data_IF_962375223059
#
_entry.id   IF_962375223059
#
_cell.length_a   1.000
_cell.length_b   1.000
_cell.length_c   1.000
_cell.angle_alpha   90.00
_cell.angle_beta   90.00
_cell.angle_gamma   90.00
#
_symmetry.space_group_name_H-M   'P 1'
#
loop_
_entity.id
_entity.type
_entity.pdbx_description
1 polymer ?
#
# COMPACT_ATOMS: atom_id res chain seq x y z
N UNK A 1 -36.95 6.33 25.62
CA UNK A 1 -37.20 4.75 25.01
C UNK A 1 -35.66 4.38 25.55
N UNK A 2 -35.64 3.84 26.49
CA UNK A 2 -34.33 2.75 26.67
C UNK A 2 -33.33 2.45 25.62
N UNK A 3 -32.17 2.54 25.41
CA UNK A 3 -31.00 1.93 24.28
C UNK A 3 -30.64 0.78 25.40
N UNK A 4 -31.41 -0.17 25.41
CA UNK A 4 -30.76 -1.68 25.92
C UNK A 4 -29.97 -2.15 24.51
N UNK A 5 -28.62 -1.65 24.92
CA UNK A 5 -27.94 -2.26 24.05
C UNK A 5 -27.93 -4.05 24.42
N UNK A 6 -28.30 -4.80 23.79
CA UNK A 6 -28.50 -5.97 24.49
C UNK A 6 -27.56 -6.86 23.63
N UNK A 7 -26.48 -6.85 24.42
CA UNK A 7 -25.25 -7.82 24.26
C UNK A 7 -25.41 -9.03 24.23
N UNK A 8 -26.51 -9.53 24.28
CA UNK A 8 -26.87 -11.15 24.09
C UNK A 8 -26.44 -11.44 22.40
N UNK A 9 -26.68 -10.32 21.31
CA UNK A 9 -26.95 -10.49 20.22
C UNK A 9 -25.13 -10.04 19.31
N UNK A 10 -24.18 -10.11 20.59
CA UNK A 10 -22.59 -10.71 20.00
C UNK A 10 -22.73 -12.32 19.10
N UNK A 11 -23.04 -12.40 18.32
CA UNK A 11 -22.38 -13.03 16.91
C UNK A 11 -22.61 -14.51 17.44
N UNK A 12 -23.07 -15.52 18.34
CA UNK A 12 -22.65 -16.68 18.40
C UNK A 12 -23.30 -17.73 16.65
N UNK A 13 -23.94 -16.64 15.59
CA UNK A 13 -24.08 -16.80 14.26
C UNK A 13 -23.10 -17.06 13.71
N UNK A 14 -21.96 -16.70 13.83
CA UNK A 14 -20.75 -16.61 12.97
C UNK A 14 -20.07 -17.88 13.62
N UNK A 15 -20.17 -17.96 14.45
CA UNK A 15 -19.39 -19.88 15.34
C UNK A 15 -19.46 -20.94 14.40
N UNK A 16 -20.74 -20.57 13.96
CA UNK A 16 -21.24 -22.09 12.90
C UNK A 16 -21.13 -22.16 11.50
N UNK A 17 -20.33 -20.92 11.08
CA UNK A 17 -19.70 -21.56 9.38
C UNK A 17 -18.50 -21.88 9.25
N UNK A 18 -18.01 -22.39 8.34
CA UNK A 18 -16.41 -22.82 8.38
C UNK A 18 -16.10 -21.44 7.63
N UNK A 19 -14.73 -20.98 8.14
CA UNK A 19 -14.69 -20.08 7.95
C UNK A 19 -13.94 -19.85 6.57
N UNK A 20 -13.40 -21.09 6.06
CA UNK A 20 -12.98 -20.94 4.49
C UNK A 20 -14.17 -21.26 3.55
N UNK A 21 -15.20 -21.59 4.15
CA UNK A 21 -16.43 -21.45 3.20
C UNK A 21 -16.78 -20.10 2.64
N UNK A 22 -17.12 -20.47 1.02
CA UNK A 22 -17.37 -19.13 0.49
C UNK A 22 -19.00 -18.45 0.76
N UNK A 23 -18.56 -16.98 1.01
CA UNK A 23 -19.79 -16.21 1.52
C UNK A 23 -19.42 -16.46 3.23
N UNK A 24 -18.64 -16.48 3.88
CA UNK A 24 -18.99 -17.15 5.13
C UNK A 24 -18.06 -15.48 5.64
N UNK A 25 -17.51 -14.33 5.04
CA UNK A 25 -17.08 -13.21 5.05
C UNK A 25 -18.12 -12.70 6.05
N UNK A 26 -17.66 -11.28 6.74
CA UNK A 26 -18.54 -10.44 7.32
C UNK A 26 -18.70 -9.17 6.59
N UNK A 27 -17.90 -9.02 5.35
CA UNK A 27 -18.22 -8.15 4.31
C UNK A 27 -18.52 -8.67 2.90
N UNK A 28 -19.34 -7.76 2.06
CA UNK A 28 -19.97 -8.29 1.09
C UNK A 28 -19.85 -6.52 0.51
N UNK A 29 -19.19 -6.92 -0.92
CA UNK A 29 -19.48 -5.45 -1.33
C UNK A 29 -20.53 -4.80 -2.70
N UNK A 30 -19.79 -3.79 -3.05
CA UNK A 30 -21.59 -3.28 -3.92
C UNK A 30 -21.60 -4.58 -5.08
N UNK A 31 -20.41 -5.37 -5.57
CA UNK A 31 -20.44 -5.86 -6.73
C UNK A 31 -21.37 -6.58 -6.98
N UNK A 32 -22.36 -6.96 -7.63
CA UNK A 32 -23.08 -8.32 -7.63
C UNK A 32 -22.48 -9.61 -8.06
N UNK A 33 -22.50 -10.62 -6.63
CA UNK A 33 -21.79 -12.05 -6.50
C UNK A 33 -22.02 -12.93 -7.86
N UNK A 34 -21.35 -13.73 -8.67
CA UNK A 34 -21.06 -14.74 -9.68
C UNK A 34 -21.88 -13.93 -10.20
N UNK A 35 -22.48 -12.55 -11.05
CA UNK A 35 -22.59 -12.01 -11.88
C UNK A 35 -22.00 -12.59 -13.65
N UNK A 36 -20.78 -12.15 -13.35
CA UNK A 36 -19.59 -12.63 -14.38
C UNK A 36 -18.86 -13.80 -14.80
N UNK A 37 -18.93 -14.23 -13.81
CA UNK A 37 -18.30 -15.67 -13.59
C UNK A 37 -19.21 -16.77 -12.54
N UNK A 38 -19.57 -17.67 -12.74
CA UNK A 38 -19.77 -18.84 -11.67
C UNK A 38 -19.07 -19.59 -10.56
N UNK A 39 -17.49 -18.89 -11.15
CA UNK A 39 -16.54 -19.27 -9.83
C UNK A 39 -16.06 -18.23 -9.15
N UNK A 40 -16.35 -17.17 -9.74
CA UNK A 40 -15.51 -15.86 -8.89
C UNK A 40 -16.53 -15.14 -8.24
N UNK A 41 -16.90 -14.71 -6.91
CA UNK A 41 -17.56 -14.01 -6.63
C UNK A 41 -17.92 -12.39 -7.49
N UNK A 42 -17.13 -11.51 -6.65
CA UNK A 42 -16.84 -10.46 -7.39
C UNK A 42 -15.62 -10.42 -8.52
N UNK A 43 -16.04 -10.16 -9.62
CA UNK A 43 -15.14 -10.79 -11.04
C UNK A 43 -14.54 -9.56 -11.10
N UNK A 44 -14.92 -8.44 -10.79
CA UNK A 44 -14.02 -6.75 -11.17
C UNK A 44 -13.25 -6.41 -9.89
N UNK A 45 -13.82 -6.37 -8.77
CA UNK A 45 -13.03 -6.22 -7.56
C UNK A 45 -11.81 -7.42 -7.59
N UNK A 46 -12.26 -8.96 -8.15
CA UNK A 46 -11.31 -9.84 -8.24
C UNK A 46 -10.09 -9.67 -9.17
N UNK A 47 -10.31 -9.17 -10.58
CA UNK A 47 -9.19 -9.11 -11.67
C UNK A 47 -8.41 -7.13 -11.42
N UNK A 48 -9.46 -6.32 -11.10
CA UNK A 48 -8.46 -5.24 -10.88
C UNK A 48 -7.65 -4.96 -10.19
N UNK A 49 -7.16 -6.31 -8.80
CA UNK A 49 -5.66 -6.24 -8.38
C UNK A 49 -5.07 -7.07 -8.99
N UNK A 50 -4.51 -6.87 -10.52
CA UNK A 50 -4.02 -7.16 -11.22
C UNK A 50 -2.15 -6.38 -11.29
N UNK A 51 -2.79 -4.92 -10.88
CA UNK A 51 -1.26 -4.18 -10.75
C UNK A 51 -0.47 -4.36 -9.34
N UNK A 52 -0.78 -5.20 -8.28
CA UNK A 52 0.14 -5.77 -7.24
C UNK A 52 0.47 -6.83 -7.86
N UNK A 53 0.32 -8.00 -9.10
CA UNK A 53 1.56 -8.28 -9.49
C UNK A 53 2.35 -8.00 -10.06
N UNK A 54 2.02 -7.11 -11.38
CA UNK A 54 2.80 -6.49 -12.02
C UNK A 54 3.37 -5.90 -11.50
N UNK A 55 3.60 -4.42 -11.09
CA UNK A 55 4.13 -3.20 -10.62
C UNK A 55 5.32 -3.79 -9.91
N UNK A 56 4.98 -4.77 -8.93
CA UNK A 56 6.23 -4.88 -7.81
C UNK A 56 7.06 -5.73 -8.02
N UNK A 57 7.38 -6.39 -9.03
CA UNK A 57 8.05 -7.00 -10.03
C UNK A 57 9.18 -5.81 -10.62
N UNK A 58 8.82 -5.14 -11.23
CA UNK A 58 9.18 -4.18 -11.87
C UNK A 58 10.51 -3.32 -10.97
N UNK A 59 9.29 -2.63 -9.96
CA UNK A 59 9.68 -2.01 -8.84
C UNK A 59 11.14 -2.51 -7.92
N UNK A 60 11.00 -3.71 -7.84
CA UNK A 60 12.10 -4.54 -7.17
C UNK A 60 13.40 -4.31 -8.03
N UNK A 61 13.10 -4.35 -9.74
CA UNK A 61 14.25 -4.59 -10.71
C UNK A 61 14.92 -3.38 -10.69
N UNK A 62 13.96 -1.77 -10.40
CA UNK A 62 14.47 -0.72 -10.83
C UNK A 62 15.12 0.14 -9.53
N UNK A 63 14.81 -0.72 -8.50
CA UNK A 63 15.15 -0.07 -7.09
C UNK A 63 16.26 -1.16 -6.85
N UNK A 64 16.81 -1.59 -7.50
CA UNK A 64 18.40 -2.97 -6.76
C UNK A 64 19.28 -1.30 -6.98
N UNK A 65 19.43 -0.98 -7.93
CA UNK A 65 20.77 0.10 -7.58
C UNK A 65 20.63 0.70 -5.79
N UNK A 66 19.40 1.15 -5.72
CA UNK A 66 19.41 1.87 -4.55
C UNK A 66 19.43 1.32 -3.22
N UNK A 67 18.55 -0.37 -3.44
CA UNK A 67 18.82 -1.41 -2.70
C UNK A 67 19.87 -1.67 -1.92
N UNK A 68 21.11 -1.97 -3.28
CA UNK A 68 23.03 -1.83 -3.08
C UNK A 68 23.08 -0.88 -1.92
N UNK A 69 22.71 0.11 -1.59
CA UNK A 69 23.54 1.35 -0.74
C UNK A 69 22.65 1.16 0.43
N UNK A 70 21.31 1.20 0.64
CA UNK A 70 20.40 1.33 1.78
C UNK A 70 20.31 0.31 2.35
N UNK A 71 20.38 -0.45 2.42
CA UNK A 71 20.09 -2.41 2.59
C UNK A 71 18.72 -2.42 1.86
N UNK A 72 18.62 -4.21 1.48
CA UNK A 72 17.18 -4.41 0.62
C UNK A 72 16.17 -4.42 1.45
N UNK A 73 16.09 -3.61 2.41
CA UNK A 73 14.78 -3.23 2.83
C UNK A 73 13.46 -3.36 2.33
N UNK A 74 13.82 -1.98 1.81
CA UNK A 74 12.66 -1.77 0.77
C UNK A 74 12.07 -2.51 0.01
N UNK A 75 12.18 -3.94 -0.68
CA UNK A 75 12.23 -4.73 -1.51
C UNK A 75 11.18 -5.53 -1.16
N UNK A 76 11.06 -5.57 0.13
CA UNK A 76 10.26 -6.38 1.20
C UNK A 76 8.56 -5.90 0.76
N UNK A 77 8.90 -4.22 1.47
CA UNK A 77 7.43 -3.32 0.84
C UNK A 77 6.56 -4.37 -0.88
N UNK A 78 7.23 -4.04 -1.50
CA UNK A 78 6.87 -4.75 -2.45
C UNK A 78 6.70 -6.56 -2.68
N UNK A 79 7.16 -6.75 -2.09
CA UNK A 79 6.80 -8.64 -1.84
C UNK A 79 5.97 -8.20 -1.02
N UNK A 80 5.37 -7.78 0.33
CA UNK A 80 4.65 -7.52 1.06
C UNK A 80 3.34 -6.98 0.00
N UNK A 81 3.13 -5.90 -1.07
CA UNK A 81 2.27 -5.54 -2.03
C UNK A 81 1.24 -7.06 -2.69
N UNK A 82 2.40 -7.93 -3.10
CA UNK A 82 2.30 -9.08 -3.89
C UNK A 82 1.44 -9.63 -2.93
N UNK A 83 1.54 -9.99 -1.71
CA UNK A 83 1.01 -10.82 -0.84
C UNK A 83 -0.25 -10.04 -0.69
N UNK A 84 -0.49 -8.85 -0.51
CA UNK A 84 -2.55 -8.04 -0.63
C UNK A 84 -2.78 -8.55 -1.68
N UNK A 85 -2.16 -8.26 -2.66
CA UNK A 85 -3.16 -8.99 -4.19
C UNK A 85 -3.29 -10.06 -3.98
N UNK A 86 -2.30 -11.06 -3.30
CA UNK A 86 -3.01 -12.64 -3.14
C UNK A 86 -4.11 -12.56 -2.30
N UNK A 87 -3.98 -11.85 -1.48
CA UNK A 87 -5.09 -11.85 -0.21
C UNK A 87 -6.49 -11.07 -1.22
N UNK A 88 -6.08 -10.23 -1.12
CA UNK A 88 -7.60 -9.70 -2.31
C UNK A 88 -8.17 -10.45 -2.98
N UNK A 89 -7.23 -10.85 -3.84
CA UNK A 89 -7.61 -11.91 -5.05
C UNK A 89 -8.96 -12.78 -4.29
N UNK A 90 -8.14 -13.99 -3.44
CA UNK A 90 -8.65 -14.93 -2.54
C UNK A 90 -10.19 -14.16 -2.04
N UNK A 91 -9.99 -13.14 -1.24
CA UNK A 91 -10.52 -12.51 -0.49
C UNK A 91 -12.08 -12.15 -1.74
N UNK A 92 -12.44 -11.50 -2.83
CA UNK A 92 -12.87 -11.59 -3.64
C UNK A 92 -13.65 -12.59 -4.60
N UNK A 93 -12.59 -13.78 -4.70
CA UNK A 93 -13.34 -14.38 -5.28
C UNK A 93 -14.06 -15.33 -4.28
N UNK A 94 -13.71 -15.56 -3.16
CA UNK A 94 -14.62 -16.63 -2.51
C UNK A 94 -16.01 -15.66 -1.35
N UNK A 95 -15.37 -14.71 -1.12
CA UNK A 95 -16.06 -14.11 0.19
C UNK A 95 -15.77 -14.85 1.32
N UNK A 96 -14.85 -15.35 1.81
CA UNK A 96 -14.36 -16.07 2.62
C UNK A 96 -13.98 -15.36 3.81
N UNK A 97 -14.16 -15.56 5.24
CA UNK A 97 -13.68 -14.61 6.62
C UNK A 97 -12.15 -15.23 6.35
N UNK A 98 -11.78 -16.15 6.22
CA UNK A 98 -10.17 -16.35 5.81
C UNK A 98 -9.68 -15.48 5.02
N UNK A 99 -10.50 -15.36 3.65
CA UNK A 99 -10.04 -14.46 2.20
C UNK A 99 -9.58 -13.00 3.16
N UNK A 100 -10.84 -12.64 3.67
CA UNK A 100 -11.23 -11.00 4.50
C UNK A 100 -9.34 -11.12 5.44
N UNK A 101 -9.77 -11.87 6.01
CA UNK A 101 -8.45 -12.04 7.33
C UNK A 101 -6.94 -11.60 6.39
N UNK A 102 -7.02 -12.43 5.60
CA UNK A 102 -5.66 -12.57 4.64
C UNK A 102 -4.98 -11.10 4.24
N UNK A 103 -6.25 -11.06 3.76
CA UNK A 103 -6.34 -9.58 2.67
C UNK A 103 -6.00 -8.54 3.75
N UNK A 104 -7.02 -8.33 5.07
CA UNK A 104 -6.59 -7.42 5.85
C UNK A 104 -5.38 -6.93 7.06
N UNK A 105 -5.10 -8.35 7.10
CA UNK A 105 -3.99 -8.63 7.79
C UNK A 105 -2.53 -8.40 6.96
N UNK A 106 -2.67 -9.05 5.56
CA UNK A 106 -1.66 -8.23 4.67
C UNK A 106 -1.34 -7.04 4.59
N UNK A 107 -1.95 -6.21 4.76
CA UNK A 107 -2.13 -4.80 4.78
C UNK A 107 -1.53 -4.13 5.86
N UNK A 108 -1.92 -4.85 7.09
CA UNK A 108 -1.64 -3.89 8.42
C UNK A 108 0.29 -4.97 8.20
N UNK A 109 1.02 -5.79 7.81
CA UNK A 109 1.96 -6.09 7.80
C UNK A 109 3.07 -5.45 6.97
N UNK A 110 2.27 -4.54 5.61
CA UNK A 110 2.74 -3.72 4.95
C UNK A 110 3.30 -2.56 5.63
N UNK A 111 2.10 -2.02 6.32
CA UNK A 111 2.11 -0.71 6.54
C UNK A 111 3.09 -0.55 8.10
N UNK A 112 3.31 -2.06 8.99
CA UNK A 112 4.08 -1.81 10.34
C UNK A 112 5.44 -2.40 9.98
N UNK A 113 5.86 -3.06 8.75
CA UNK A 113 7.01 -2.38 7.66
C UNK A 113 7.40 -1.64 7.37
N UNK A 114 6.50 -0.86 6.82
CA UNK A 114 6.99 0.63 6.64
C UNK A 114 7.61 1.29 7.70
N UNK A 115 6.86 1.55 8.36
CA UNK A 115 6.94 1.80 10.07
C UNK A 115 8.89 1.23 10.47
N UNK A 116 8.98 0.40 10.17
CA UNK A 116 10.11 -0.57 10.67
C UNK A 116 11.14 0.28 9.90
N UNK A 117 10.97 0.73 8.57
CA UNK A 117 12.00 1.16 7.30
C UNK A 117 12.18 2.17 7.81
N UNK A 118 10.87 2.87 7.63
CA UNK A 118 10.77 4.37 6.96
C UNK A 118 10.97 5.62 8.23
N UNK A 119 10.46 5.13 9.59
CA UNK A 119 9.92 6.01 10.77
C UNK A 119 11.35 6.36 11.17
N UNK A 120 11.74 7.89 11.14
CA UNK A 120 12.92 8.46 11.56
C UNK A 120 12.96 8.35 13.03
N UNK A 121 14.36 8.35 13.32
CA UNK A 121 14.92 8.19 14.21
C UNK A 121 14.18 9.02 15.37
N UNK A 122 14.53 10.31 15.04
CA UNK A 122 14.27 11.41 15.60
C UNK A 122 12.38 11.94 16.33
N UNK A 123 11.51 10.29 15.52
CA UNK A 123 10.20 9.80 16.51
C UNK A 123 10.55 9.26 17.36
N UNK A 124 11.30 8.52 17.45
CA UNK A 124 11.83 7.31 18.37
C UNK A 124 12.00 7.97 19.71
N UNK A 125 11.49 6.87 20.98
CA UNK A 125 12.07 6.84 21.83
C UNK A 125 13.55 6.55 22.40
N UNK A 126 14.32 7.13 23.15
CA UNK A 126 16.20 7.08 23.27
C UNK A 126 16.44 5.63 22.90
N UNK A 127 15.47 4.70 23.89
CA UNK A 127 16.08 3.43 23.94
C UNK A 127 15.94 2.71 22.13
N UNK A 128 15.29 2.98 21.70
CA UNK A 128 15.21 2.78 19.99
C UNK A 128 16.20 3.23 18.91
N UNK A 129 16.03 4.31 19.64
CA UNK A 129 17.39 5.14 18.53
C UNK A 129 18.61 4.75 18.84
N UNK A 130 19.15 4.30 20.00
CA UNK A 130 19.91 3.30 20.39
C UNK A 130 20.21 2.14 19.30
N UNK A 131 19.13 1.40 19.33
CA UNK A 131 19.09 0.37 18.65
C UNK A 131 17.84 -0.17 18.14
N UNK A 132 18.31 0.13 16.78
CA UNK A 132 16.73 0.02 15.63
C UNK A 132 16.25 -1.16 15.65
N UNK A 133 17.18 -2.48 15.69
CA UNK A 133 16.81 -3.55 15.78
C UNK A 133 15.71 -3.61 16.91
N UNK A 134 15.37 -3.12 17.98
CA UNK A 134 14.65 -3.31 18.89
C UNK A 134 13.09 -2.39 18.11
N UNK A 135 13.25 -1.36 17.83
CA UNK A 135 12.19 -0.98 16.97
C UNK A 135 11.49 -2.07 16.20
N UNK A 136 12.00 -2.39 15.16
CA UNK A 136 12.31 -3.22 14.23
C UNK A 136 11.31 -4.48 14.75
N UNK A 137 11.90 -4.86 16.24
CA UNK A 137 11.61 -6.22 16.85
C UNK A 137 10.24 -5.65 17.55
N UNK A 138 9.66 -4.60 17.79
CA UNK A 138 8.39 -4.16 18.50
C UNK A 138 7.23 -3.95 17.62
N UNK A 139 7.30 -3.77 16.01
CA UNK A 139 6.71 -3.75 15.09
C UNK A 139 6.44 -4.78 14.58
N UNK A 140 7.45 -6.01 14.82
CA UNK A 140 6.64 -7.21 14.48
C UNK A 140 6.05 -7.95 15.63
N UNK A 141 6.64 -7.91 16.88
CA UNK A 141 5.27 -7.69 17.85
C UNK A 141 4.10 -7.08 18.05
N UNK A 142 3.99 -5.62 17.32
CA UNK A 142 2.89 -5.40 17.60
C UNK A 142 2.15 -6.04 16.36
N UNK A 143 2.54 -6.16 15.41
CA UNK A 143 2.08 -6.95 14.16
C UNK A 143 1.29 -8.42 14.06
N UNK A 144 2.21 -9.19 15.50
CA UNK A 144 1.27 -10.39 15.51
C UNK A 144 0.32 -10.09 16.77
N UNK A 145 0.37 -9.96 17.89
CA UNK A 145 -0.60 -9.20 18.23
C UNK A 145 -2.02 -8.92 17.67
N UNK A 146 -1.27 -7.61 16.97
CA UNK A 146 -3.09 -7.07 16.18
C UNK A 146 -3.64 -8.10 15.43
N UNK A 147 -2.31 -9.35 14.66
CA UNK A 147 -2.91 -10.10 13.75
C UNK A 147 -3.79 -11.09 14.55
N UNK A 148 -3.82 -11.70 15.53
CA UNK A 148 -4.48 -11.71 16.13
C UNK A 148 -5.95 -11.07 16.97
N UNK A 149 -5.89 -9.99 17.26
CA UNK A 149 -6.90 -9.44 17.46
C UNK A 149 -7.52 -9.14 16.25
N UNK A 150 -6.97 -9.60 15.28
CA UNK A 150 -7.82 -8.94 13.97
C UNK A 150 -9.43 -10.23 13.43
N UNK A 151 -8.73 -11.28 14.43
CA UNK A 151 -10.08 -12.32 14.35
C UNK A 151 -11.25 -12.14 15.58
N UNK A 152 -10.86 -10.75 16.69
CA UNK A 152 -12.22 -10.78 17.77
C UNK A 152 -13.37 -10.00 16.72
N UNK A 153 -13.04 -8.81 16.09
CA UNK A 153 -14.02 -8.06 15.28
C UNK A 153 -13.83 -7.92 13.92
N UNK A 154 -14.03 -8.82 13.14
CA UNK A 154 -12.98 -9.00 11.82
C UNK A 154 -13.93 -7.92 10.85
N UNK A 155 -15.32 -7.08 10.66
CA UNK A 155 -16.04 -6.05 10.54
C UNK A 155 -14.91 -4.69 10.98
N UNK A 156 -14.40 -4.81 11.58
CA UNK A 156 -13.75 -3.45 12.31
C UNK A 156 -12.12 -3.02 11.42
N UNK A 157 -12.12 -4.57 11.19
CA UNK A 157 -10.77 -4.26 11.00
C UNK A 157 -9.86 -3.61 9.53
N UNK A 158 -10.74 -3.14 8.79
CA UNK A 158 -10.62 -1.82 7.70
C UNK A 158 -10.76 -0.86 8.06
N UNK A 159 -11.31 -0.06 9.22
CA UNK A 159 -11.23 1.26 10.07
C UNK A 159 -10.00 1.27 10.42
N UNK A 160 -9.58 0.13 11.43
CA UNK A 160 -8.31 0.17 11.95
C UNK A 160 -7.32 0.42 11.66
N UNK A 161 -7.34 -0.12 9.94
CA UNK A 161 -6.06 0.21 9.39
C UNK A 161 -6.16 1.05 8.36
N UNK A 162 -7.27 1.95 8.15
CA UNK A 162 -7.34 3.17 7.84
C UNK A 162 -6.46 4.53 8.81
N UNK A 163 -6.71 4.07 10.46
CA UNK A 163 -6.32 5.13 11.30
C UNK A 163 -4.72 4.55 11.57
N UNK A 164 -4.45 3.12 11.17
CA UNK A 164 -2.86 3.10 10.98
C UNK A 164 -2.10 3.71 10.06
N UNK A 165 -2.82 4.06 9.07
CA UNK A 165 -2.43 5.07 8.05
C UNK A 165 -1.92 6.66 8.23
N UNK A 166 -2.55 6.97 9.45
CA UNK A 166 -2.26 8.43 9.40
C UNK A 166 -0.97 8.84 10.04
N UNK A 167 0.18 8.03 10.99
CA UNK A 167 0.94 8.65 11.07
C UNK A 167 2.41 8.32 10.04
N UNK A 168 2.09 7.48 9.19
CA UNK A 168 2.63 7.73 7.57
C UNK A 168 2.47 8.82 6.51
N UNK A 169 0.92 9.10 6.87
CA UNK A 169 0.44 10.41 5.91
C UNK A 169 0.99 11.57 6.36
N UNK A 170 0.61 11.61 8.14
CA UNK A 170 1.54 12.86 8.72
C UNK A 170 3.62 13.16 8.64
N UNK A 171 4.07 11.69 8.02
CA UNK A 171 4.89 12.23 7.65
C UNK A 171 5.39 12.55 6.39
N UNK A 172 4.93 11.86 5.42
CA UNK A 172 4.84 12.44 4.22
C UNK A 172 4.63 13.86 4.51
N UNK A 173 3.67 13.97 4.77
CA UNK A 173 2.97 15.59 4.28
C UNK A 173 3.92 16.88 5.48
N UNK A 174 4.55 16.71 6.42
CA UNK A 174 5.96 17.49 7.01
C UNK A 174 6.91 17.46 5.76
N UNK A 175 7.22 16.33 5.89
CA UNK A 175 8.65 16.55 5.33
C UNK A 175 8.72 16.80 3.98
N UNK A 176 7.69 16.19 3.01
CA UNK A 176 7.48 16.85 1.91
C UNK A 176 7.20 18.71 1.99
N UNK A 177 6.61 19.05 2.84
CA UNK A 177 6.43 20.60 3.13
C UNK A 177 8.21 21.31 3.14
N UNK A 178 8.64 20.73 4.02
CA UNK A 178 10.09 20.40 4.27
C UNK A 178 10.88 20.61 3.01
N UNK A 179 10.77 19.88 1.78
CA UNK A 179 11.81 19.43 1.07
C UNK A 179 11.38 20.54 0.05
N UNK A 180 13.09 20.97 -0.53
CA UNK A 180 12.89 21.84 -1.40
C UNK A 180 12.85 21.30 -3.22
N UNK A 181 13.13 19.84 -3.16
CA UNK A 181 12.26 19.47 -4.68
C UNK A 181 11.39 19.31 -4.70
N UNK A 182 11.24 20.22 -5.77
CA UNK A 182 9.90 20.39 -6.73
C UNK A 182 9.17 18.76 -7.45
N UNK A 183 10.36 18.04 -7.82
CA UNK A 183 9.52 16.76 -8.30
C UNK A 183 9.00 15.80 -7.25
N UNK A 184 9.58 15.54 -6.35
CA UNK A 184 9.15 15.25 -4.85
C UNK A 184 7.39 16.15 -4.72
N UNK A 185 7.77 16.61 -4.36
CA UNK A 185 6.25 17.56 -4.06
C UNK A 185 4.78 17.49 -5.38
N UNK A 186 5.70 17.37 -6.18
CA UNK A 186 4.53 16.77 -7.23
C UNK A 186 3.78 15.60 -7.20
N UNK A 187 5.42 14.59 -7.47
CA UNK A 187 4.80 13.27 -6.79
C UNK A 187 4.00 12.83 -5.30
N UNK A 188 4.09 13.78 -4.23
CA UNK A 188 3.32 13.93 -3.16
C UNK A 188 2.33 14.57 -3.39
N UNK A 189 1.80 15.49 -4.29
CA UNK A 189 0.72 15.54 -4.38
C UNK A 189 -0.08 14.70 -5.17
N UNK A 190 0.30 14.35 -5.81
CA UNK A 190 -0.12 12.83 -7.00
C UNK A 190 -0.38 11.47 -6.26
N UNK A 191 0.19 11.46 -5.13
CA UNK A 191 0.09 10.19 -4.18
C UNK A 191 -0.90 10.61 -3.44
N UNK A 192 -1.19 11.94 -2.98
CA UNK A 192 -2.44 12.14 -1.65
C UNK A 192 -3.68 12.41 -3.07
N UNK A 193 -3.75 12.97 -3.79
CA UNK A 193 -4.69 13.12 -4.88
C UNK A 193 -5.48 11.64 -5.15
N UNK A 194 -4.70 10.79 -5.54
CA UNK A 194 -4.88 9.20 -5.69
C UNK A 194 -5.59 8.73 -4.25
N UNK A 195 -4.75 8.44 -2.89
CA UNK A 195 -5.09 8.36 -2.00
C UNK A 195 -6.72 8.57 -1.55
N UNK A 196 -7.25 9.90 -1.93
CA UNK A 196 -8.21 11.04 -1.18
C UNK A 196 -9.20 10.10 -1.87
N UNK A 197 -8.91 10.48 -3.40
CA UNK A 197 -10.22 9.91 -4.50
C UNK A 197 -10.39 8.00 -4.21
N UNK A 198 -9.29 7.47 -3.91
CA UNK A 198 -9.77 6.12 -3.53
C UNK A 198 -10.57 5.98 -2.14
N UNK A 199 -9.78 6.78 -1.10
CA UNK A 199 -10.85 6.64 0.51
C UNK A 199 -12.41 7.15 -0.26
N UNK A 200 -12.56 8.01 -0.55
CA UNK A 200 -13.49 8.48 -1.26
C UNK A 200 -14.32 7.43 -1.62
N UNK A 201 -14.01 6.85 -3.12
CA UNK A 201 -14.48 5.54 -3.71
C UNK A 201 -14.97 4.26 -2.54
N UNK A 202 -13.95 4.35 -1.52
CA UNK A 202 -14.34 2.55 -0.91
C UNK A 202 -15.78 3.32 -0.09
N UNK A 203 -15.95 4.63 0.57
CA UNK A 203 -16.68 4.96 1.53
C UNK A 203 -18.19 4.66 0.62
N UNK A 204 -17.93 5.85 -0.47
CA UNK A 204 -19.50 5.84 -1.68
C UNK A 204 -19.56 4.07 -1.75
N UNK A 205 -18.92 3.31 -1.98
CA UNK A 205 -19.01 1.69 -2.28
C UNK A 205 -19.76 1.30 -1.77
N UNK A 206 -19.51 1.69 0.28
CA UNK A 206 -19.97 0.76 1.29
C UNK A 206 -21.10 1.51 1.45
N UNK A 207 -21.34 2.64 1.89
CA UNK A 207 -22.25 3.83 2.47
C UNK A 207 -23.63 3.82 1.39
N UNK A 208 -23.08 3.89 -0.29
CA UNK A 208 -23.94 4.32 -0.96
C UNK A 208 -24.50 2.94 -2.12
N UNK A 209 -24.08 1.88 -1.77
CA UNK A 209 -24.02 0.81 -2.52
C UNK A 209 -26.17 1.16 -3.43
N UNK A 210 -26.69 0.92 -2.26
CA UNK A 210 -28.25 0.90 -3.30
C UNK A 210 -28.16 2.30 -4.33
N UNK A 211 -27.68 3.29 -4.02
CA UNK A 211 -27.35 4.23 -5.19
C UNK A 211 -26.48 3.45 -6.46
N UNK A 212 -25.53 3.15 -6.51
CA UNK A 212 -24.51 2.89 -6.98
C UNK A 212 -25.35 1.00 -7.84
N UNK A 213 -25.94 0.43 -7.74
CA UNK A 213 -27.30 -0.38 -8.23
C UNK A 213 -28.11 0.10 -9.00
N UNK A 214 -28.33 1.24 -8.58
CA UNK A 214 -29.94 1.75 -9.27
C UNK A 214 -29.18 2.48 -10.34
N UNK A 215 -27.84 2.66 -10.62
CA UNK A 215 -27.24 3.26 -11.97
C UNK A 215 -26.45 2.34 -12.56
N UNK A 216 -26.69 0.97 -12.03
CA UNK A 216 -25.70 -0.45 -12.74
C UNK A 216 -24.05 0.16 -12.82
N UNK A 217 -24.09 0.78 -12.03
CA UNK A 217 -22.87 0.67 -11.48
C UNK A 217 -21.43 0.51 -10.14
N UNK A 218 -21.71 -0.80 -9.91
CA UNK A 218 -21.53 -1.11 -8.38
C UNK A 218 -19.65 -1.66 -8.95
N UNK A 219 -19.39 -1.12 -9.07
CA UNK A 219 -18.06 -1.41 -9.64
C UNK A 219 -16.70 -0.35 -8.78
N UNK A 220 -17.02 0.34 -7.62
CA UNK A 220 -16.55 0.97 -7.22
C UNK A 220 -15.59 0.52 -6.58
N UNK A 221 -15.58 -0.32 -6.07
CA UNK A 221 -14.47 -1.10 -5.32
C UNK A 221 -13.36 -1.62 -6.07
N UNK A 222 -13.63 -2.05 -7.12
CA UNK A 222 -12.55 -2.36 -8.10
C UNK A 222 -11.36 -1.25 -8.60
N UNK A 223 -12.14 0.02 -8.54
CA UNK A 223 -11.35 1.58 -9.11
C UNK A 223 -10.52 1.41 -7.74
N UNK A 224 -11.18 1.38 -6.11
CA UNK A 224 -10.06 1.51 -4.86
C UNK A 224 -8.96 0.73 -5.15
N UNK A 225 -9.22 -0.71 -5.49
CA UNK A 225 -7.97 -1.62 -5.95
C UNK A 225 -6.88 -0.81 -7.01
N UNK A 226 -7.23 -0.43 -7.77
CA UNK A 226 -6.16 0.10 -8.42
C UNK A 226 -5.37 1.92 -8.09
N UNK A 227 -6.63 2.36 -7.81
CA UNK A 227 -6.00 4.22 -7.17
C UNK A 227 -5.10 3.78 -5.85
N UNK A 228 -5.23 2.76 -4.79
CA UNK A 228 -4.53 2.37 -3.39
C UNK A 228 -3.59 1.77 -3.46
N UNK A 229 -3.44 1.12 -5.26
CA UNK A 229 -2.12 0.47 -5.62
C UNK A 229 -0.82 1.18 -5.97
N UNK A 230 -1.73 2.23 -6.59
CA UNK A 230 -0.79 3.49 -6.90
C UNK A 230 0.14 4.56 -6.21
N UNK A 231 -1.07 4.64 -5.43
CA UNK A 231 -1.09 5.88 -4.21
C UNK A 231 -0.01 4.97 -3.47
N UNK A 232 -0.11 3.95 -2.78
CA UNK A 232 0.44 2.92 -1.84
C UNK A 232 1.99 2.82 -2.79
N UNK A 233 2.34 2.49 -3.89
CA UNK A 233 3.62 2.10 -4.92
C UNK A 233 4.29 3.74 -4.43
N UNK A 234 3.58 4.91 -5.01
CA UNK A 234 4.19 6.23 -5.02
C UNK A 234 4.68 6.84 -3.33
N UNK A 235 3.93 5.95 -2.56
CA UNK A 235 4.03 6.32 -0.77
C UNK A 235 5.61 5.70 -0.63
N UNK A 236 5.77 4.62 -0.98
CA UNK A 236 6.87 3.96 -0.77
C UNK A 236 8.05 4.26 -1.40
N UNK A 237 7.81 4.81 -2.49
CA UNK A 237 8.88 6.28 -3.58
C UNK A 237 9.16 7.14 -2.46
N UNK A 238 8.17 7.74 -2.21
CA UNK A 238 8.32 9.03 -1.65
C UNK A 238 9.29 8.89 -0.15
N UNK A 239 8.76 7.83 0.74
CA UNK A 239 9.58 7.12 2.20
C UNK A 239 10.64 7.02 2.07
N UNK A 240 11.15 6.66 0.95
CA UNK A 240 12.38 6.12 0.78
C UNK A 240 13.29 7.30 0.15
N UNK A 241 12.75 7.83 -0.22
CA UNK A 241 13.42 9.28 -0.66
C UNK A 241 13.76 10.54 0.68
N UNK A 242 12.33 10.23 1.56
CA UNK A 242 12.48 11.21 2.42
C UNK A 242 13.55 10.84 3.33
N UNK A 243 13.65 9.74 3.49
CA UNK A 243 13.93 8.84 4.52
C UNK A 243 15.82 8.92 4.92
N UNK A 244 16.13 8.75 3.20
CA UNK A 244 17.54 9.34 2.72
C UNK A 244 18.14 10.70 2.86
N UNK A 245 17.15 11.08 2.41
CA UNK A 245 17.25 13.00 2.44
C UNK A 245 17.31 13.63 3.87
N UNK A 246 16.98 12.97 4.58
CA UNK A 246 16.83 12.99 6.71
C UNK A 246 18.12 13.03 7.02
N UNK A 247 18.43 11.33 6.94
CA UNK A 247 19.92 11.01 7.26
C UNK A 247 21.16 11.50 6.77
N UNK A 248 20.75 11.63 5.23
CA UNK A 248 21.99 12.59 4.83
C UNK A 248 21.57 13.49 3.73
N UNK A 249 21.19 15.03 4.25
CA UNK A 249 20.80 15.65 2.88
C UNK A 249 21.47 16.21 1.60
N UNK A 250 22.65 15.97 1.77
CA UNK A 250 23.53 16.40 0.90
C UNK A 250 23.85 14.74 -0.31
N UNK A 251 23.17 13.58 0.26
CA UNK A 251 22.90 12.30 -0.75
C UNK A 251 22.46 12.44 -2.29
N UNK A 252 23.44 12.64 -3.19
CA UNK A 252 22.68 12.65 -4.48
C UNK A 252 21.66 11.60 -5.02
N UNK A 253 21.03 11.41 -4.18
CA UNK A 253 19.70 11.01 -4.92
C UNK A 253 18.60 11.41 -5.48
N UNK A 254 17.94 10.89 -6.70
CA UNK A 254 17.53 11.57 -7.65
C UNK A 254 16.47 10.77 -7.71
N UNK A 255 14.96 11.54 -8.28
CA UNK A 255 13.66 10.44 -8.65
C UNK A 255 14.09 10.71 -10.26
N UNK A 256 13.74 9.71 -10.90
CA UNK A 256 13.41 9.24 -11.57
C UNK A 256 11.95 8.53 -12.57
N UNK A 257 11.88 8.60 -13.63
CA UNK A 257 10.52 7.81 -14.01
C UNK A 257 10.69 6.42 -15.39
N UNK A 258 9.94 5.86 -15.03
CA UNK A 258 9.97 4.17 -16.23
C UNK A 258 8.54 4.27 -16.88
N UNK A 259 9.09 4.09 -18.33
CA UNK A 259 10.24 3.97 -19.17
C UNK A 259 10.40 4.72 -19.95
N UNK A 260 9.84 6.27 -19.49
CA UNK A 260 10.64 7.68 -19.62
C UNK A 260 10.74 8.50 -18.96
N UNK A 261 11.66 9.17 -18.74
CA UNK A 261 11.71 10.52 -18.00
C UNK A 261 10.47 11.30 -17.56
N UNK A 262 9.73 11.38 -18.51
CA UNK A 262 8.32 12.58 -18.12
C UNK A 262 7.25 11.57 -17.28
N UNK A 263 7.11 12.36 -16.49
CA UNK A 263 6.13 12.54 -15.54
C UNK A 263 4.89 12.31 -15.93
N UNK A 264 4.66 11.33 -16.21
CA UNK A 264 2.73 11.01 -16.89
C UNK A 264 2.29 9.86 -15.81
N UNK A 265 0.90 9.39 -16.21
CA UNK A 265 0.40 8.65 -15.62
C UNK A 265 0.50 7.44 -15.61
N UNK A 266 0.93 7.46 -16.33
CA UNK A 266 1.95 5.70 -17.09
C UNK A 266 3.24 5.26 -16.59
N UNK A 267 3.82 6.53 -15.83
CA UNK A 267 4.88 6.12 -15.59
C UNK A 267 5.43 5.65 -14.13
N UNK A 268 6.51 4.88 -14.08
CA UNK A 268 6.80 4.46 -12.61
C UNK A 268 7.80 5.40 -12.27
N UNK A 269 7.82 5.73 -10.59
CA UNK A 269 8.73 6.62 -10.16
C UNK A 269 9.73 5.45 -9.33
N UNK A 270 10.92 5.84 -9.94
CA UNK A 270 11.74 4.99 -8.78
C UNK A 270 13.04 6.24 -8.70
N UNK A 271 13.84 5.66 -7.51
CA UNK A 271 15.02 6.24 -6.93
C UNK A 271 16.53 5.44 -7.48
N UNK A 272 17.23 6.42 -7.75
CA UNK A 272 18.89 6.08 -8.44
C UNK A 272 19.78 7.64 -7.43
N UNK A 273 21.13 6.82 -7.31
CA UNK A 273 21.91 7.80 -6.98
C UNK A 273 23.10 7.96 -8.38
N UNK A 274 23.30 9.05 -8.30
CA UNK A 274 23.76 9.77 -9.36
C UNK A 274 25.44 9.14 -8.97
N UNK A 275 26.23 8.76 -9.35
CA UNK A 275 27.68 8.37 -9.27
C UNK A 275 28.11 9.60 -10.37
N UNK A 276 29.59 10.27 -10.15
CA UNK A 276 29.94 10.79 -10.54
C UNK A 276 30.85 10.16 -11.81
N UNK A 277 30.60 8.52 -12.21
CA UNK A 277 31.03 7.89 -12.41
C UNK A 277 30.13 7.12 -13.83
N UNK A 278 29.09 7.55 -14.01
CA UNK A 278 28.13 7.37 -14.77
C UNK A 278 28.33 8.35 -16.00
N UNK A 279 29.19 9.57 -16.17
CA UNK A 279 29.24 10.51 -17.36
C UNK A 279 30.61 9.85 -18.15
N UNK A 280 31.52 9.36 -17.51
CA UNK A 280 32.44 8.33 -19.00
C UNK A 280 31.70 7.44 -19.63
N UNK A 281 30.54 7.38 -20.15
CA UNK A 281 30.40 6.04 -20.96
C UNK A 281 29.88 7.46 -22.10
N UNK A 282 29.15 8.64 -21.68
CA UNK A 282 28.85 9.60 -22.48
C UNK A 282 29.04 10.27 -23.65
N UNK A 283 30.69 10.46 -23.15
CA UNK A 283 31.69 11.33 -23.56
C UNK A 283 32.41 10.58 -24.69
N UNK A 284 32.53 9.38 -24.72
CA UNK A 284 33.07 9.23 -26.15
C UNK A 284 32.59 8.47 -27.29
N UNK A 285 31.41 9.19 -27.56
CA UNK A 285 30.71 8.80 -28.80
C UNK A 285 31.00 9.84 -29.90
N UNK A 286 31.47 11.28 -28.86
CA UNK A 286 31.78 12.60 -29.90
C UNK A 286 32.96 13.21 -30.22
N UNK A 287 34.23 12.20 -30.22
CA UNK A 287 35.50 12.74 -30.95
C UNK A 287 36.01 11.43 -31.54
N UNK A 288 35.85 11.10 -32.60
CA UNK A 288 36.60 10.36 -33.90
C UNK A 288 36.07 11.07 -35.33
N UNK A 289 36.31 12.11 -35.64
CA UNK A 289 36.57 12.86 -36.67
C UNK A 289 37.24 11.98 -37.96
N UNK A 290 37.22 12.25 -39.25
CA UNK A 290 37.23 12.49 -40.39
C UNK A 290 38.51 11.62 -40.51
N UNK A 291 38.61 10.54 -41.61
CA UNK A 291 39.30 10.18 -42.73
C UNK A 291 38.92 9.16 -43.11
#
# INVERSE_FOLDING_TARGET
>A
MYLTTDLSKINLGQIKKNPFQPGSSTVDWCEPNYVVSEYIAEFWNTVSNIFFFLIPPIMIYLFRPYSKRVANGIAILWILLIVIGIGSVYFHATLSLVGQLVDEISILWVITAGYALFLPDVYLPQSFRVQRHRFVYSCIVFAIIITGLSFVYPYANAFALMILCFPTISFIVIHLRRSDNARIKRLGLHCFCLWAIAVTIWICDRMLCPLWLSISFPYLHAFWHVLIFFSSNEGIVICGYLTIKQQNPQANLHLHFWPNEQSNWFTLPYLKFHDDSDDDDSDNISTKSII
#
